data_IF_713711762519
#
_entry.id   IF_713711762519
#
_cell.length_a   1.000
_cell.length_b   1.000
_cell.length_c   1.000
_cell.angle_alpha   90.00
_cell.angle_beta   90.00
_cell.angle_gamma   90.00
#
_symmetry.space_group_name_H-M   'P 1'
#
loop_
_entity.id
_entity.type
_entity.pdbx_description
1 polymer ?
#
# COMPACT_ATOMS: atom_id res chain seq x y z
N UNK A 1 3.59 24.44 -23.97
CA UNK A 1 3.53 22.88 -23.09
C UNK A 1 2.77 23.19 -22.28
N UNK A 2 1.35 22.38 -21.99
CA UNK A 2 0.67 22.62 -20.97
C UNK A 2 1.11 21.32 -19.69
N UNK A 3 1.45 21.48 -18.40
CA UNK A 3 1.61 21.02 -17.80
C UNK A 3 0.00 20.53 -17.24
N UNK A 4 -0.28 19.18 -17.60
CA UNK A 4 -1.19 19.04 -16.81
C UNK A 4 -0.88 18.77 -14.97
N UNK A 5 -1.68 19.28 -14.54
CA UNK A 5 -1.73 19.29 -12.84
C UNK A 5 -3.01 18.13 -12.50
N UNK A 6 -2.20 16.98 -12.34
CA UNK A 6 -3.26 15.70 -11.83
C UNK A 6 -4.28 16.39 -10.50
N UNK A 7 -5.18 16.55 -11.17
CA UNK A 7 -5.87 17.06 -10.34
C UNK A 7 -6.59 15.94 -8.81
N UNK A 8 -6.57 16.81 -8.26
CA UNK A 8 -6.58 16.07 -6.80
C UNK A 8 -8.27 15.63 -6.46
N UNK A 9 -8.77 14.09 -6.80
CA UNK A 9 -9.62 13.79 -7.02
C UNK A 9 -10.44 13.90 -5.04
N UNK A 10 -12.03 14.24 -5.60
CA UNK A 10 -11.96 14.73 -4.23
C UNK A 10 -12.31 13.41 -3.88
N UNK A 11 -12.30 13.55 -1.91
CA UNK A 11 -12.31 12.11 -1.70
C UNK A 11 -13.91 11.56 -1.21
N UNK A 12 -14.88 12.43 -1.68
CA UNK A 12 -16.58 12.32 -1.84
C UNK A 12 -16.61 11.63 -2.60
N UNK A 13 -16.00 10.89 -3.82
CA UNK A 13 -16.86 10.55 -4.89
C UNK A 13 -16.05 9.02 -5.29
N UNK A 14 -14.81 8.93 -4.43
CA UNK A 14 -13.92 7.46 -4.67
C UNK A 14 -14.47 6.29 -4.27
N UNK A 15 -15.22 5.34 -5.13
CA UNK A 15 -15.79 3.87 -4.55
C UNK A 15 -14.32 3.75 -4.38
N UNK A 16 -14.22 3.61 -2.64
CA UNK A 16 -12.96 2.78 -1.86
C UNK A 16 -13.18 1.42 -2.50
N UNK A 17 -12.37 1.20 -3.36
CA UNK A 17 -12.07 -0.27 -3.99
C UNK A 17 -11.32 -0.95 -2.33
N UNK A 18 -11.94 -1.63 -1.96
CA UNK A 18 -10.67 -2.22 -0.88
C UNK A 18 -10.69 -3.93 -0.81
N UNK A 19 -9.23 -4.66 -0.70
CA UNK A 19 -8.83 -5.43 -0.79
C UNK A 19 -8.89 -5.80 0.90
N UNK A 20 -9.95 -6.91 0.97
CA UNK A 20 -10.21 -7.97 2.48
C UNK A 20 -9.39 -8.59 2.79
N UNK A 21 -8.34 -8.82 3.34
CA UNK A 21 -8.16 -10.08 3.76
C UNK A 21 -8.35 -10.67 4.91
N UNK A 22 -8.29 -12.19 4.66
CA UNK A 22 -8.99 -12.77 6.02
C UNK A 22 -8.54 -14.36 5.92
N UNK A 23 -7.90 -14.81 7.05
CA UNK A 23 -7.63 -16.17 7.39
C UNK A 23 -8.73 -17.11 7.62
N UNK A 24 -9.85 -16.77 8.26
CA UNK A 24 -10.72 -17.32 8.85
C UNK A 24 -12.13 -17.49 7.96
N UNK A 25 -12.67 -18.57 7.86
CA UNK A 25 -13.52 -18.56 7.11
C UNK A 25 -14.97 -17.50 7.49
N UNK A 26 -14.93 -17.54 8.62
CA UNK A 26 -16.39 -16.80 9.57
C UNK A 26 -15.65 -15.47 9.62
N UNK A 27 -14.45 -14.70 9.83
CA UNK A 27 -14.44 -13.78 9.50
C UNK A 27 -14.65 -12.88 7.94
N UNK A 28 -14.20 -13.48 7.09
CA UNK A 28 -14.43 -14.01 5.55
C UNK A 28 -16.05 -13.85 5.64
N UNK A 29 -17.05 -14.78 6.11
CA UNK A 29 -18.03 -14.67 5.66
C UNK A 29 -18.33 -13.28 6.92
N UNK A 30 -18.40 -13.33 7.88
CA UNK A 30 -18.71 -11.72 8.60
C UNK A 30 -18.57 -10.50 7.86
N UNK A 31 -17.48 -10.62 6.79
CA UNK A 31 -16.72 -9.13 6.40
C UNK A 31 -17.91 -9.00 5.15
N UNK A 32 -18.22 -10.47 4.59
CA UNK A 32 -19.06 -10.62 3.60
C UNK A 32 -20.61 -10.25 3.39
N UNK A 33 -20.53 -10.24 4.64
CA UNK A 33 -22.04 -9.58 5.49
C UNK A 33 -22.25 -8.43 5.46
N UNK A 34 -21.20 -7.79 6.06
CA UNK A 34 -21.38 -6.44 6.68
C UNK A 34 -20.77 -5.65 5.16
N UNK A 35 -20.00 -5.95 4.31
CA UNK A 35 -19.85 -4.97 2.94
C UNK A 35 -20.72 -5.16 2.26
N UNK A 36 -20.66 -4.39 1.28
CA UNK A 36 -21.61 -4.82 0.18
C UNK A 36 -20.98 -5.09 -0.77
N UNK A 37 -20.78 -6.19 -1.61
CA UNK A 37 -19.52 -6.72 -2.73
C UNK A 37 -19.48 -5.94 -3.66
N UNK A 38 -20.31 -4.89 -3.62
CA UNK A 38 -20.31 -3.53 -4.78
C UNK A 38 -19.48 -2.80 -4.80
N UNK A 39 -18.48 -2.85 -3.24
CA UNK A 39 -18.07 -1.69 -3.21
C UNK A 39 -16.59 -2.49 -2.84
N UNK A 40 -16.02 -3.52 -2.99
CA UNK A 40 -15.06 -3.91 -2.25
C UNK A 40 -14.67 -5.52 -3.06
N UNK A 41 -13.47 -6.13 -3.21
CA UNK A 41 -12.60 -6.83 -3.81
C UNK A 41 -11.93 -7.95 -2.63
N UNK A 42 -12.46 -8.91 -2.42
CA UNK A 42 -11.94 -9.47 -1.54
C UNK A 42 -10.33 -10.49 -2.37
N UNK A 43 -9.13 -10.24 -1.70
CA UNK A 43 -8.12 -10.85 -2.65
C UNK A 43 -7.51 -11.75 -1.49
N UNK A 44 -6.99 -13.06 -1.55
CA UNK A 44 -6.33 -13.77 -0.28
C UNK A 44 -4.88 -13.24 0.10
N UNK A 45 -4.39 -13.12 1.24
CA UNK A 45 -3.33 -12.59 1.31
C UNK A 45 -2.17 -13.67 1.35
N UNK A 46 -1.63 -12.92 1.14
CA UNK A 46 0.33 -13.23 1.22
C UNK A 46 0.60 -14.07 2.38
N UNK A 47 0.45 -14.63 3.18
CA UNK A 47 0.74 -14.97 4.53
C UNK A 47 1.30 -14.62 5.46
N UNK A 48 0.46 -13.86 6.21
CA UNK A 48 1.28 -13.41 7.40
C UNK A 48 0.16 -13.43 8.45
N UNK A 49 0.35 -12.93 10.46
CA UNK A 49 0.14 -13.04 11.40
C UNK A 49 -0.90 -11.66 11.78
N UNK A 50 -2.30 -12.09 10.52
CA UNK A 50 -3.15 -11.47 10.84
C UNK A 50 -4.87 -11.80 10.70
N UNK A 51 -5.59 -11.55 11.36
CA UNK A 51 -6.73 -12.09 11.41
C UNK A 51 -7.84 -11.26 10.71
N UNK A 52 -7.68 -10.15 10.35
CA UNK A 52 -8.71 -9.39 8.89
C UNK A 52 -8.27 -8.17 8.99
N UNK A 53 -7.69 -7.70 8.12
CA UNK A 53 -7.27 -6.04 7.15
C UNK A 53 -8.79 -5.50 6.04
N UNK A 54 -8.68 -4.69 5.74
CA UNK A 54 -9.35 -3.54 4.82
C UNK A 54 -8.14 -2.57 4.45
N UNK A 55 -7.81 -2.43 3.21
CA UNK A 55 -7.11 -2.14 2.50
C UNK A 55 -7.48 -1.29 1.19
N UNK A 56 -7.55 0.25 0.92
CA UNK A 56 -7.71 0.16 -0.37
C UNK A 56 -6.84 -0.23 -1.85
N UNK A 57 -7.57 -0.86 -2.69
CA UNK A 57 -6.32 -1.03 -3.64
C UNK A 57 -6.32 0.31 -4.18
N UNK A 58 -4.76 0.49 -4.97
CA UNK A 58 -3.86 1.67 -5.18
C UNK A 58 -3.40 2.52 -4.21
N UNK A 59 -3.83 2.14 -2.83
CA UNK A 59 -2.96 3.21 -2.50
C UNK A 59 -1.72 2.99 -1.96
N UNK A 60 -0.17 1.75 -2.78
CA UNK A 60 0.77 2.61 -2.92
C UNK A 60 0.63 2.35 -4.83
N UNK A 61 1.05 2.98 -5.18
CA UNK A 61 1.38 3.01 -6.56
C UNK A 61 2.17 1.51 -6.95
N UNK A 62 2.37 1.06 -8.50
CA UNK A 62 3.27 0.28 -8.72
C UNK A 62 5.00 0.80 -8.11
N UNK A 63 5.52 1.80 -7.96
CA UNK A 63 6.71 1.87 -7.94
C UNK A 63 6.76 2.06 -7.05
N UNK A 64 5.67 2.61 -5.53
CA UNK A 64 5.82 2.99 -4.50
C UNK A 64 6.14 1.55 -3.80
N UNK A 65 5.40 0.36 -4.49
CA UNK A 65 5.66 -0.70 -3.51
C UNK A 65 6.63 -1.26 -4.28
N UNK A 66 7.63 -1.13 -5.28
CA UNK A 66 8.45 -1.76 -5.48
C UNK A 66 9.79 -1.35 -4.81
N UNK A 67 9.75 0.58 -4.22
CA UNK A 67 10.66 1.19 -3.45
C UNK A 67 10.64 0.64 -1.81
N UNK A 68 9.41 -0.30 -1.74
CA UNK A 68 9.02 -0.80 -0.45
C UNK A 68 9.75 -2.19 -0.56
N UNK A 69 9.37 -2.54 -1.62
CA UNK A 69 10.05 -4.07 -1.92
C UNK A 69 11.60 -4.16 -1.60
N UNK A 70 12.19 -3.56 -2.54
CA UNK A 70 13.44 -3.04 -2.46
C UNK A 70 14.23 -2.32 -1.19
N UNK A 71 13.53 -1.66 -0.51
CA UNK A 71 14.03 -1.35 0.86
C UNK A 71 14.08 -2.33 2.01
N UNK A 72 13.03 -3.55 1.77
CA UNK A 72 13.13 -4.80 2.56
C UNK A 72 14.58 -5.77 1.84
N UNK A 73 14.61 -6.08 0.68
CA UNK A 73 16.04 -6.50 0.51
C UNK A 73 17.08 -6.21 1.00
N UNK A 74 17.29 -4.60 0.61
CA UNK A 74 18.45 -4.13 0.38
C UNK A 74 18.81 -2.84 1.71
N UNK A 75 17.58 -2.75 2.78
CA UNK A 75 18.34 -1.90 3.43
C UNK A 75 18.48 -0.68 4.09
N UNK A 76 18.90 0.18 2.99
CA UNK A 76 19.00 1.68 3.11
C UNK A 76 18.87 2.18 1.50
N UNK A 77 18.19 3.83 1.72
CA UNK A 77 17.84 4.55 0.66
C UNK A 77 18.95 4.75 -0.86
N UNK A 78 20.01 4.75 0.31
CA UNK A 78 21.58 4.77 -0.74
C UNK A 78 21.02 3.29 -2.13
N UNK A 79 21.20 2.30 -1.30
CA UNK A 79 20.79 1.08 -2.17
C UNK A 79 20.06 0.72 -3.29
N UNK A 80 18.62 1.39 -2.50
CA UNK A 80 17.52 1.34 -3.20
C UNK A 80 17.38 2.50 -4.67
N UNK A 81 18.23 3.52 -4.11
CA UNK A 81 18.31 4.36 -5.17
C UNK A 81 18.93 3.86 -6.38
N UNK A 82 20.36 3.45 -5.94
CA UNK A 82 21.29 2.97 -6.62
C UNK A 82 20.35 1.47 -7.75
N UNK A 83 19.88 0.79 -7.02
CA UNK A 83 19.34 -0.72 -7.45
C UNK A 83 18.25 -0.02 -8.52
N UNK A 84 17.25 0.86 -7.97
CA UNK A 84 16.38 1.13 -9.07
C UNK A 84 16.54 2.56 -10.09
N UNK A 85 17.95 2.89 -9.86
CA UNK A 85 18.46 3.86 -10.80
C UNK A 85 17.80 5.33 -10.76
N UNK A 86 17.54 5.54 -9.57
CA UNK A 86 16.68 6.71 -9.28
C UNK A 86 18.17 7.68 -8.07
N UNK A 87 17.81 9.18 -7.95
CA UNK A 87 18.58 10.23 -7.18
C UNK A 87 18.08 9.74 -5.92
N UNK A 88 18.93 9.92 -5.04
CA UNK A 88 18.65 9.40 -3.15
C UNK A 88 17.67 10.55 -3.05
N UNK A 89 17.70 11.62 -3.62
CA UNK A 89 16.19 12.74 -3.21
C UNK A 89 15.19 12.33 -3.33
N UNK A 90 15.33 11.71 -4.58
CA UNK A 90 14.01 10.77 -5.49
C UNK A 90 13.52 10.14 -4.25
N UNK A 91 13.94 8.94 -4.48
CA UNK A 91 13.69 8.01 -3.17
C UNK A 91 12.82 8.34 -1.69
N UNK A 92 13.87 9.49 -1.36
CA UNK A 92 13.28 9.99 0.02
C UNK A 92 11.88 10.74 -0.21
N UNK A 93 11.29 11.45 -1.44
CA UNK A 93 10.38 12.33 -1.78
C UNK A 93 9.16 11.23 -1.83
N UNK A 94 10.06 9.65 -2.46
CA UNK A 94 8.58 8.73 -2.32
C UNK A 94 8.22 8.30 -1.01
N UNK A 95 9.07 8.22 -0.71
CA UNK A 95 9.15 7.58 0.87
C UNK A 95 8.45 8.55 1.78
N UNK A 96 8.46 9.57 2.04
CA UNK A 96 7.41 10.66 2.41
C UNK A 96 5.91 10.68 2.01
N UNK A 97 5.89 9.97 0.56
CA UNK A 97 4.12 9.98 0.05
C UNK A 97 4.05 9.10 0.49
N UNK A 98 4.68 7.66 0.50
CA UNK A 98 4.11 6.53 0.89
C UNK A 98 3.76 6.51 2.55
N UNK A 99 4.88 7.19 3.71
CA UNK A 99 4.14 7.75 5.03
C UNK A 99 3.22 8.29 5.43
N UNK A 100 2.94 9.34 4.20
CA UNK A 100 1.57 9.91 4.04
C UNK A 100 0.57 8.84 4.04
N UNK A 101 0.49 7.59 3.23
CA UNK A 101 -0.51 7.14 2.63
C UNK A 101 -0.41 6.00 3.68
N UNK A 102 0.28 5.41 4.19
CA UNK A 102 0.66 4.35 5.33
C UNK A 102 0.34 4.67 6.90
N UNK A 103 0.24 6.46 6.80
CA UNK A 103 -0.07 6.84 8.14
C UNK A 103 1.19 6.27 9.06
N UNK A 104 2.63 6.34 9.06
CA UNK A 104 3.24 5.91 9.51
C UNK A 104 4.83 7.04 9.64
N UNK A 105 5.65 7.07 10.34
CA UNK A 105 7.03 8.13 10.35
C UNK A 105 7.95 7.61 9.61
N UNK A 106 8.39 6.46 9.71
CA UNK A 106 9.53 5.80 9.38
C UNK A 106 9.67 4.46 8.27
N UNK A 107 10.67 4.86 7.89
CA UNK A 107 11.13 3.30 6.65
C UNK A 107 10.22 2.19 7.10
N UNK A 108 11.40 1.66 8.88
CA UNK A 108 11.16 0.00 9.16
C UNK A 108 9.08 0.09 9.64
N UNK A 109 8.75 1.29 9.76
CA UNK A 109 7.14 1.46 10.30
C UNK A 109 6.23 0.79 8.80
N UNK A 110 7.07 1.84 8.12
CA UNK A 110 6.40 1.56 6.55
C UNK A 110 6.23 0.27 5.79
N UNK A 111 7.43 -0.43 5.99
CA UNK A 111 8.15 -1.75 5.55
C UNK A 111 7.07 -2.92 6.30
N UNK A 112 7.28 -3.14 7.67
CA UNK A 112 6.57 -3.75 8.16
C UNK A 112 4.96 -3.97 8.03
N UNK A 113 4.84 -2.33 8.03
CA UNK A 113 3.15 -2.21 7.69
C UNK A 113 2.93 -2.92 6.05
N UNK A 114 3.73 -2.58 5.61
CA UNK A 114 3.24 -2.89 3.78
C UNK A 114 3.20 -4.32 3.71
N UNK A 115 4.43 -5.09 4.62
CA UNK A 115 4.37 -6.34 4.42
C UNK A 115 3.51 -6.89 5.34
N UNK A 116 2.87 -6.74 6.24
CA UNK A 116 1.75 -7.19 6.87
C UNK A 116 0.24 -7.20 6.72
N UNK A 117 0.50 -5.88 5.59
CA UNK A 117 -1.21 -5.99 4.85
C UNK A 117 -1.21 -6.25 3.40
N UNK A 118 -0.12 -7.33 3.27
CA UNK A 118 0.30 -7.73 1.70
C UNK A 118 0.32 -6.86 0.50
N UNK A 119 0.56 -5.81 0.88
CA UNK A 119 0.93 -4.58 -0.22
C UNK A 119 2.22 -4.87 -0.84
N UNK A 120 2.97 -5.55 -0.32
CA UNK A 120 4.23 -6.18 -0.73
C UNK A 120 4.86 -7.56 -0.34
#
# INVERSE_FOLDING_TARGET
MKRKRHKTRRIAEQQLTVVIFCRSPLGAALIKQVLPPEFFIVKEPPSLDADSFIVEEGLLTPLERKILSALVELGTIKAVAEHLHYNPTTIKRYLCSIYRKLRVKTAPQATALAVRLGLI
#
